data_IF_932830107543
#
_entry.id   IF_932830107543
#
_cell.length_a   1.000
_cell.length_b   1.000
_cell.length_c   1.000
_cell.angle_alpha   90.00
_cell.angle_beta   90.00
_cell.angle_gamma   90.00
#
_symmetry.space_group_name_H-M   'P 1'
#
loop_
_entity.id
_entity.type
_entity.pdbx_description
1 polymer ?
#
# COMPACT_ATOMS: atom_id res chain seq x y z
N UNK A 1 -25.70 -9.19 5.79
CA UNK A 1 -24.86 -9.74 5.31
C UNK A 1 -24.72 -11.70 5.44
N UNK A 2 -25.14 -12.22 6.47
CA UNK A 2 -24.81 -13.46 6.34
C UNK A 2 -26.00 -14.19 5.77
N UNK A 3 -26.98 -13.44 6.01
CA UNK A 3 -28.30 -14.11 5.36
C UNK A 3 -27.86 -14.10 3.77
N UNK A 4 -26.76 -13.17 2.91
CA UNK A 4 -26.88 -12.73 1.59
C UNK A 4 -25.42 -13.85 1.37
N UNK A 5 -24.84 -13.72 2.37
CA UNK A 5 -24.14 -15.10 1.62
C UNK A 5 -24.37 -16.85 2.54
N UNK A 6 -25.39 -16.79 3.01
CA UNK A 6 -25.69 -18.10 3.53
C UNK A 6 -26.44 -18.84 1.72
N UNK A 7 -26.33 -18.37 1.05
CA UNK A 7 -26.84 -18.91 -0.42
C UNK A 7 -26.47 -19.75 -0.75
N UNK A 8 -26.44 -21.14 -0.77
CA UNK A 8 -26.34 -22.39 -1.95
C UNK A 8 -27.01 -22.71 -3.64
N UNK A 9 -26.48 -22.48 -4.29
CA UNK A 9 -26.78 -22.77 -5.63
C UNK A 9 -26.36 -24.09 -6.12
N UNK A 10 -26.86 -24.38 -7.61
CA UNK A 10 -26.51 -25.67 -8.55
C UNK A 10 -25.40 -24.72 -8.93
N UNK A 11 -24.49 -23.44 -9.26
CA UNK A 11 -23.37 -23.34 -9.57
C UNK A 11 -22.19 -23.45 -8.56
N UNK A 12 -21.28 -24.35 -8.78
CA UNK A 12 -19.95 -24.25 -8.18
C UNK A 12 -19.09 -23.01 -7.74
N UNK A 13 -19.16 -22.42 -9.04
CA UNK A 13 -18.09 -21.14 -9.29
C UNK A 13 -18.48 -20.12 -8.32
N UNK A 14 -20.35 -19.81 -8.87
CA UNK A 14 -20.65 -19.10 -7.52
C UNK A 14 -20.69 -19.02 -6.01
N UNK A 15 -20.87 -20.51 -5.56
CA UNK A 15 -20.50 -21.07 -4.41
C UNK A 15 -19.36 -20.99 -3.56
N UNK A 16 -17.85 -21.01 -4.56
CA UNK A 16 -16.93 -20.65 -4.23
C UNK A 16 -16.51 -19.11 -3.98
N UNK A 17 -16.95 -18.30 -4.77
CA UNK A 17 -16.61 -17.00 -4.83
C UNK A 17 -18.08 -16.33 -3.45
N UNK A 18 -19.13 -17.10 -2.81
CA UNK A 18 -20.04 -16.50 -1.83
C UNK A 18 -18.99 -16.71 -0.88
N UNK A 19 -18.66 -18.05 -0.37
CA UNK A 19 -17.86 -18.99 0.87
C UNK A 19 -16.52 -17.69 0.57
N UNK A 20 -15.81 -17.37 -0.63
CA UNK A 20 -14.64 -16.29 -0.41
C UNK A 20 -14.94 -15.41 0.45
N UNK A 21 -16.29 -14.22 0.09
CA UNK A 21 -16.54 -13.02 0.24
C UNK A 21 -17.18 -13.31 2.24
N UNK A 22 -17.66 -14.47 2.07
CA UNK A 22 -18.42 -14.84 3.83
C UNK A 22 -17.38 -14.84 4.47
N UNK A 23 -15.93 -15.52 4.13
CA UNK A 23 -14.82 -15.56 4.88
C UNK A 23 -14.19 -13.63 5.38
N UNK A 24 -14.47 -13.22 4.28
CA UNK A 24 -13.50 -11.58 4.21
C UNK A 24 -14.83 -10.93 4.93
N UNK A 25 -15.46 -11.37 5.29
CA UNK A 25 -16.57 -10.23 6.47
C UNK A 25 -16.14 -9.09 6.90
N UNK A 26 -15.47 -9.55 7.68
CA UNK A 26 -14.86 -8.57 8.87
C UNK A 26 -14.26 -7.40 7.77
N UNK A 27 -13.58 -7.60 7.18
CA UNK A 27 -12.61 -6.85 5.89
C UNK A 27 -13.52 -5.99 5.86
N UNK A 28 -15.13 -6.46 4.74
CA UNK A 28 -15.60 -5.42 3.90
C UNK A 28 -16.51 -5.41 4.62
N UNK A 29 -16.76 -5.23 5.89
CA UNK A 29 -17.43 -4.31 7.01
C UNK A 29 -16.71 -3.23 7.54
N UNK A 30 -15.59 -3.19 7.78
CA UNK A 30 -14.81 -2.67 8.66
C UNK A 30 -15.60 -1.08 8.41
N UNK A 31 -15.64 -0.49 7.15
CA UNK A 31 -16.56 0.75 6.66
C UNK A 31 -17.36 1.22 7.98
N UNK A 32 -18.23 0.27 8.21
CA UNK A 32 -19.18 0.25 9.23
C UNK A 32 -18.47 0.70 10.53
N UNK A 33 -17.39 0.27 10.68
CA UNK A 33 -16.56 0.69 12.06
C UNK A 33 -15.68 2.21 11.70
N UNK A 34 -15.54 2.54 10.47
CA UNK A 34 -14.34 3.79 10.27
C UNK A 34 -15.06 4.10 9.06
N UNK A 35 -15.97 4.77 9.03
CA UNK A 35 -17.00 5.55 7.87
C UNK A 35 -15.95 6.53 6.78
N UNK A 36 -14.45 7.06 7.16
CA UNK A 36 -13.90 7.42 6.89
C UNK A 36 -12.88 6.40 5.69
N UNK A 37 -12.94 5.30 5.95
CA UNK A 37 -12.19 4.40 4.68
C UNK A 37 -12.92 4.30 3.81
N UNK A 38 -12.51 3.83 2.32
CA UNK A 38 -13.15 3.69 1.24
C UNK A 38 -13.45 2.28 1.31
N UNK A 39 -15.02 1.83 0.90
CA UNK A 39 -15.47 0.87 0.48
C UNK A 39 -14.46 0.15 -0.16
N UNK A 40 -13.96 0.70 -1.05
CA UNK A 40 -12.89 -0.08 -2.18
C UNK A 40 -11.39 0.09 -1.85
N UNK A 41 -10.50 -1.06 -2.16
CA UNK A 41 -9.04 -0.73 -2.19
C UNK A 41 -8.60 -0.23 -3.18
N UNK A 42 -9.04 0.75 -4.07
CA UNK A 42 -8.21 1.37 -4.79
C UNK A 42 -6.85 2.50 -4.30
N UNK A 43 -6.66 2.43 -3.46
CA UNK A 43 -5.33 3.25 -3.36
C UNK A 43 -4.23 2.16 -2.61
N UNK A 44 -4.66 1.41 -1.71
CA UNK A 44 -3.66 0.14 -2.18
C UNK A 44 -3.32 -0.57 -3.13
N UNK A 45 -4.33 -0.62 -4.25
CA UNK A 45 -4.17 -1.34 -5.07
C UNK A 45 -2.94 0.16 -6.22
N UNK A 46 -3.35 1.06 -6.05
CA UNK A 46 -2.63 2.19 -6.90
C UNK A 46 -1.07 1.83 -6.13
N UNK A 47 -0.82 2.09 -4.91
CA UNK A 47 0.74 1.85 -3.67
C UNK A 47 0.87 0.57 -4.35
N UNK A 48 0.88 -0.62 -4.90
CA UNK A 48 1.38 -1.95 -5.62
C UNK A 48 1.50 -1.66 -6.69
N UNK A 49 0.74 -0.79 -7.43
CA UNK A 49 0.78 -1.20 -9.10
C UNK A 49 2.43 -1.07 -9.36
N UNK A 50 3.29 0.33 -8.98
CA UNK A 50 4.55 0.50 -9.28
C UNK A 50 5.26 -0.35 -9.03
N UNK A 51 5.28 -1.68 -7.95
CA UNK A 51 6.29 -2.67 -8.17
C UNK A 51 5.63 -3.86 -8.78
N UNK A 52 4.58 -3.88 -9.21
CA UNK A 52 4.22 -5.21 -10.24
C UNK A 52 4.75 -4.70 -11.41
N UNK A 53 4.60 -3.24 -12.14
CA UNK A 53 5.30 -2.75 -13.43
C UNK A 53 6.60 -2.77 -13.37
N UNK A 54 7.50 -2.47 -12.48
CA UNK A 54 8.94 -2.47 -12.31
C UNK A 54 9.23 -4.16 -12.38
N UNK A 55 8.58 -5.12 -11.38
CA UNK A 55 8.59 -6.31 -11.75
C UNK A 55 8.78 -7.20 -13.28
N UNK A 56 7.24 -6.85 -13.77
CA UNK A 56 7.26 -6.96 -15.38
C UNK A 56 8.23 -6.39 -16.19
N UNK A 57 8.81 -5.12 -15.87
CA UNK A 57 9.82 -4.55 -17.12
C UNK A 57 11.38 -5.18 -16.77
N UNK A 58 11.33 -5.42 -15.61
CA UNK A 58 12.84 -6.02 -15.00
C UNK A 58 12.52 -7.30 -15.38
N UNK A 59 11.72 -8.17 -15.25
CA UNK A 59 11.56 -9.14 -15.31
C UNK A 59 11.88 -9.91 -14.50
N UNK A 60 11.92 -9.75 -13.03
CA UNK A 60 11.93 -10.04 -11.69
C UNK A 60 12.83 -10.19 -11.18
N UNK A 61 13.47 -10.50 -9.99
CA UNK A 61 15.12 -9.90 -9.45
C UNK A 61 15.51 -11.65 -9.79
N UNK A 62 16.88 -11.31 -9.84
CA UNK A 62 18.20 -12.83 -10.22
C UNK A 62 18.67 -12.71 -8.82
N UNK A 63 18.70 -11.72 -7.62
CA UNK A 63 18.94 -12.72 -6.69
C UNK A 63 18.20 -11.66 -5.96
N UNK A 64 18.12 -12.44 -4.09
CA UNK A 64 17.38 -11.93 -2.88
C UNK A 64 18.03 -10.52 -2.49
N UNK A 65 19.13 -10.39 -2.75
CA UNK A 65 19.29 -8.98 -2.34
C UNK A 65 19.02 -7.79 -3.51
N UNK A 66 19.18 -8.30 -4.47
CA UNK A 66 18.16 -7.33 -5.81
C UNK A 66 16.92 -6.73 -5.28
N UNK A 67 16.33 -7.60 -5.07
CA UNK A 67 14.59 -7.89 -4.28
C UNK A 67 14.57 -7.07 -3.23
N UNK A 68 15.42 -7.15 -2.07
CA UNK A 68 15.57 -6.92 -0.88
C UNK A 68 15.70 -4.98 -1.15
N UNK A 69 16.84 -5.03 -2.12
CA UNK A 69 16.71 -3.28 -2.02
C UNK A 69 15.82 -2.43 -2.73
N UNK A 70 15.25 -2.97 -4.20
CA UNK A 70 14.38 -2.52 -4.76
C UNK A 70 12.90 -2.92 -3.49
N UNK A 71 12.93 -3.28 -2.93
CA UNK A 71 11.55 -3.23 -2.06
C UNK A 71 11.99 -2.00 -1.27
N UNK A 72 12.99 -2.01 -0.53
CA UNK A 72 13.48 -0.88 0.24
C UNK A 72 13.36 0.54 -0.21
N UNK A 73 13.95 0.69 -1.40
CA UNK A 73 14.28 2.15 -2.15
C UNK A 73 12.42 2.30 -2.22
N UNK A 74 11.67 1.22 -2.71
CA UNK A 74 10.06 1.71 -3.35
C UNK A 74 9.32 2.16 -1.69
N UNK A 75 9.67 1.39 -0.61
CA UNK A 75 8.85 1.62 0.36
C UNK A 75 9.33 3.01 0.51
N UNK A 76 10.75 3.38 0.83
CA UNK A 76 11.30 4.62 1.00
C UNK A 76 10.45 5.73 0.00
N UNK A 77 10.80 5.69 -1.04
CA UNK A 77 10.00 6.90 -2.41
C UNK A 77 8.58 6.59 -1.63
N UNK A 78 7.41 5.66 -1.04
CA UNK A 78 6.31 5.56 -1.27
C UNK A 78 5.69 6.50 -0.09
N UNK A 79 6.95 6.23 1.17
CA UNK A 79 6.67 6.97 2.57
C UNK A 79 6.64 8.44 2.12
N UNK A 80 8.23 8.60 1.07
CA UNK A 80 8.15 10.19 0.99
C UNK A 80 6.92 10.68 0.14
N UNK A 81 6.46 10.15 -0.68
CA UNK A 81 5.45 11.09 -1.55
C UNK A 81 4.21 11.23 -0.70
N UNK A 82 3.92 9.99 0.25
CA UNK A 82 2.73 10.23 1.49
C UNK A 82 3.16 11.40 2.21
N UNK A 83 4.40 11.74 2.61
CA UNK A 83 4.67 12.63 3.32
C UNK A 83 4.50 14.17 2.62
N UNK A 84 4.55 14.28 1.41
CA UNK A 84 4.70 15.46 0.36
C UNK A 84 6.46 15.52 0.08
N UNK A 85 7.53 14.66 0.49
CA UNK A 85 8.90 14.62 0.13
C UNK A 85 9.20 14.48 -1.26
N UNK A 86 10.03 15.23 -1.87
CA UNK A 86 10.47 14.39 -2.73
C UNK A 86 12.08 13.61 -2.29
N UNK A 87 11.73 12.28 -3.39
CA UNK A 87 12.56 11.39 -3.25
C UNK A 87 13.88 11.17 -3.02
N UNK A 88 14.21 12.49 -4.13
CA UNK A 88 15.61 12.64 -4.23
C UNK A 88 15.99 13.76 -3.30
N UNK A 89 15.43 14.80 -2.67
CA UNK A 89 15.68 15.56 -1.71
C UNK A 89 15.81 14.84 -0.84
N UNK A 90 15.01 13.48 -0.18
CA UNK A 90 15.61 12.76 0.81
C UNK A 90 16.71 11.86 0.74
N UNK A 91 17.22 11.18 -0.45
CA UNK A 91 18.65 10.53 -0.92
C UNK A 91 19.53 12.03 -0.63
N UNK A 92 19.82 13.23 -0.94
CA UNK A 92 20.34 14.05 -1.11
C UNK A 92 20.41 14.90 0.41
N UNK A 93 19.90 14.01 1.22
CA UNK A 93 19.83 14.52 2.59
C UNK A 93 20.16 13.60 3.21
N UNK A 94 20.20 12.80 3.24
CA UNK A 94 20.79 11.53 3.42
C UNK A 94 22.46 11.15 3.17
N UNK A 95 22.68 11.02 1.93
CA UNK A 95 24.01 11.24 1.45
C UNK A 95 25.11 12.19 1.70
N UNK A 96 24.85 13.87 1.82
CA UNK A 96 25.42 14.40 2.06
C UNK A 96 25.41 14.91 3.57
N UNK A 97 24.42 14.56 4.43
CA UNK A 97 23.80 14.50 5.85
C UNK A 97 23.83 16.02 6.27
N UNK A 98 22.79 16.40 5.48
CA UNK A 98 22.14 17.91 5.47
C UNK A 98 20.97 18.73 6.60
N UNK A 99 20.80 17.07 7.42
CA UNK A 99 19.89 17.27 8.55
C UNK A 99 18.84 17.56 8.27
N UNK A 100 18.38 18.39 7.47
CA UNK A 100 16.91 19.15 6.78
C UNK A 100 15.74 17.98 6.51
N UNK A 101 15.84 16.88 6.62
CA UNK A 101 14.69 16.30 6.38
C UNK A 101 14.99 15.73 7.78
N UNK A 102 13.78 15.56 9.17
CA UNK A 102 14.04 14.86 10.07
C UNK A 102 13.63 13.45 9.82
N UNK A 103 14.14 12.19 10.43
CA UNK A 103 14.01 10.82 10.45
C UNK A 103 12.37 10.03 10.19
N UNK A 104 12.09 9.67 8.73
CA UNK A 104 10.31 9.54 8.56
C UNK A 104 9.99 8.78 9.11
N UNK A 105 10.61 8.18 10.28
CA UNK A 105 9.96 6.93 11.67
C UNK A 105 9.14 8.63 12.59
N UNK A 106 9.90 9.88 12.74
CA UNK A 106 9.55 10.65 13.08
C UNK A 106 8.00 11.51 12.69
N UNK A 107 8.21 11.68 11.65
CA UNK A 107 7.61 12.41 10.63
C UNK A 107 5.87 11.68 11.05
N UNK A 108 6.35 10.26 10.25
CA UNK A 108 4.88 9.62 10.82
C UNK A 108 4.37 8.95 12.03
N UNK A 109 4.78 9.45 13.17
CA UNK A 109 4.39 9.62 14.32
C UNK A 109 3.90 10.19 14.78
N UNK A 110 4.58 11.84 14.39
CA UNK A 110 3.63 13.08 14.73
C UNK A 110 2.72 13.34 13.80
N UNK A 111 2.07 12.67 12.80
CA UNK A 111 1.13 12.52 11.92
C UNK A 111 1.31 13.96 11.02
N UNK A 112 2.27 14.54 10.27
CA UNK A 112 2.42 15.53 9.72
C UNK A 112 3.01 15.27 8.74
N UNK A 113 2.28 15.49 7.21
CA UNK A 113 2.65 16.00 6.06
C UNK A 113 3.61 17.36 6.47
N UNK A 114 4.56 16.67 6.05
CA UNK A 114 6.11 17.98 5.74
C UNK A 114 5.99 18.19 4.35
N UNK A 115 4.94 19.31 3.88
CA UNK A 115 4.95 20.02 2.89
C UNK A 115 3.86 20.16 2.03
N UNK A 116 2.85 20.93 1.83
CA UNK A 116 1.71 21.55 1.06
C UNK A 116 2.53 21.39 -0.76
N UNK A 117 1.78 20.40 -1.33
CA UNK A 117 2.05 20.43 -2.61
C UNK A 117 1.77 21.39 -3.19
N UNK A 118 2.41 22.61 -3.59
CA UNK A 118 2.83 23.41 -4.99
C UNK A 118 2.58 22.82 -6.28
#
# INVERSE_FOLDING_TARGET
>A
FDELFSADTDYFALNRVIKKTAKKKEFLLLVLEYPEIPLHNNTSELDIREKVIQRKIRNCFRSIRGAKASDTFLSLMATCRKQGITFWDYVRDRVYNLQKIPPLAEIIENGQPVLDPT
#
